data_IF_201804828067
#
_entry.id   IF_201804828067
#
_cell.length_a   1.000
_cell.length_b   1.000
_cell.length_c   1.000
_cell.angle_alpha   90.00
_cell.angle_beta   90.00
_cell.angle_gamma   90.00
#
_symmetry.space_group_name_H-M   'P 1'
#
loop_
_entity.id
_entity.type
_entity.pdbx_description
1 polymer ?
#
# COMPACT_ATOMS: atom_id res chain seq x y z
N UNK A 1 43.55 51.82 -18.96
CA UNK A 1 43.85 51.92 -17.92
C UNK A 1 42.56 52.55 -17.74
N UNK A 2 41.12 52.24 -17.28
CA UNK A 2 40.11 53.07 -16.46
C UNK A 2 39.09 51.80 -16.07
N UNK A 3 39.16 51.42 -14.95
CA UNK A 3 37.50 50.97 -14.05
C UNK A 3 36.40 51.80 -14.66
N UNK A 4 35.26 51.05 -15.08
CA UNK A 4 33.81 51.28 -14.53
C UNK A 4 33.03 51.01 -13.39
N UNK A 5 32.61 52.47 -12.54
CA UNK A 5 32.45 52.71 -11.38
C UNK A 5 31.07 52.12 -11.18
N UNK A 6 30.72 51.40 -10.78
CA UNK A 6 29.07 50.76 -9.97
C UNK A 6 28.40 51.87 -9.35
N UNK A 7 26.89 52.02 -10.04
CA UNK A 7 25.78 52.68 -9.81
C UNK A 7 24.68 51.67 -9.41
N UNK A 8 24.32 51.52 -7.97
CA UNK A 8 23.21 51.08 -8.04
C UNK A 8 21.91 51.83 -8.36
N UNK A 9 21.46 51.35 -9.23
CA UNK A 9 19.46 51.38 -9.45
C UNK A 9 18.76 51.36 -8.25
N UNK A 10 18.50 52.01 -7.48
CA UNK A 10 17.20 51.92 -6.51
C UNK A 10 16.39 52.46 -7.15
N UNK A 11 14.99 51.15 -7.48
CA UNK A 11 14.18 51.34 -7.68
C UNK A 11 13.06 51.02 -6.41
N UNK A 12 12.29 52.73 -5.75
CA UNK A 12 11.56 52.75 -4.94
C UNK A 12 9.94 52.37 -5.94
N UNK A 13 9.67 51.02 -5.68
CA UNK A 13 8.23 50.55 -6.32
C UNK A 13 7.21 50.84 -4.88
N UNK A 14 6.64 51.91 -4.38
CA UNK A 14 5.51 51.85 -3.36
C UNK A 14 4.05 50.87 -4.32
N UNK A 15 4.35 49.63 -3.82
CA UNK A 15 2.85 48.77 -3.84
C UNK A 15 2.11 48.91 -3.21
N UNK A 16 0.89 49.91 -3.19
CA UNK A 16 -0.07 49.95 -2.29
C UNK A 16 -0.83 48.24 -2.78
N UNK A 17 -0.59 47.51 -1.55
CA UNK A 17 -1.73 46.17 -1.63
C UNK A 17 -2.87 46.77 -1.04
N UNK A 18 -3.93 47.06 -1.36
CA UNK A 18 -5.45 46.91 -0.69
C UNK A 18 -5.10 45.04 -0.25
N UNK A 19 -5.17 44.69 0.83
CA UNK A 19 -5.29 43.66 1.45
C UNK A 19 -5.96 43.24 1.98
N UNK A 20 -7.67 42.89 1.40
CA UNK A 20 -8.88 42.21 2.12
C UNK A 20 -8.15 41.46 3.00
N UNK A 21 -8.35 41.40 4.06
CA UNK A 21 -8.07 40.47 4.77
C UNK A 21 -9.47 39.79 5.39
N UNK A 22 -9.83 38.75 4.35
CA UNK A 22 -10.18 37.43 4.83
C UNK A 22 -9.03 36.82 5.97
N UNK A 23 -8.92 37.09 7.14
CA UNK A 23 -7.74 36.17 7.86
C UNK A 23 -8.59 34.29 7.89
N UNK A 24 -8.36 33.90 7.06
CA UNK A 24 -8.24 32.58 6.61
C UNK A 24 -7.08 32.25 7.28
N UNK A 25 -6.60 31.46 8.23
CA UNK A 25 -5.57 30.84 8.67
C UNK A 25 -5.39 29.61 7.92
N UNK A 26 -4.14 29.35 6.71
CA UNK A 26 -3.99 28.81 6.45
C UNK A 26 -3.12 28.00 7.07
N UNK A 27 -3.86 26.87 7.56
CA UNK A 27 -3.21 26.04 8.36
C UNK A 27 -2.51 24.84 7.22
N UNK A 28 -1.55 24.61 7.18
CA UNK A 28 -1.12 24.18 6.22
C UNK A 28 -0.06 23.11 7.78
N UNK A 29 -0.54 21.75 7.22
CA UNK A 29 -0.12 20.43 8.27
C UNK A 29 0.66 19.74 7.24
N UNK A 30 2.07 19.87 7.99
CA UNK A 30 2.78 19.03 7.09
C UNK A 30 2.45 17.34 7.16
N UNK A 31 2.71 16.97 6.10
CA UNK A 31 2.34 15.43 6.19
C UNK A 31 3.20 14.79 6.63
N UNK A 32 2.25 13.24 7.63
CA UNK A 32 2.78 12.40 8.42
C UNK A 32 4.18 11.83 7.40
N UNK A 33 4.82 12.31 7.80
CA UNK A 33 6.58 11.34 7.36
C UNK A 33 6.94 10.84 8.63
N UNK A 34 7.19 9.85 8.99
CA UNK A 34 7.81 9.22 10.44
C UNK A 34 9.15 10.38 10.11
N UNK A 35 9.34 10.66 11.44
CA UNK A 35 10.92 11.05 12.00
C UNK A 35 11.63 9.88 11.37
N UNK A 36 13.03 10.09 11.99
CA UNK A 36 13.97 8.45 11.86
C UNK A 36 13.22 8.00 13.24
N UNK A 37 13.13 6.74 12.84
CA UNK A 37 12.09 5.43 13.78
C UNK A 37 12.66 5.72 15.25
N UNK A 38 14.19 5.72 15.45
CA UNK A 38 14.73 6.54 16.87
C UNK A 38 13.74 7.46 17.21
N UNK A 39 12.91 8.26 16.82
CA UNK A 39 12.36 9.80 17.18
C UNK A 39 10.90 9.56 17.60
N UNK A 40 10.17 8.39 17.12
CA UNK A 40 8.98 8.12 16.86
C UNK A 40 8.03 8.01 18.40
N UNK A 41 7.29 8.90 18.63
CA UNK A 41 6.95 8.92 20.01
C UNK A 41 5.78 7.54 20.30
N UNK A 42 5.11 7.76 21.70
CA UNK A 42 4.11 6.77 21.80
C UNK A 42 3.20 6.69 20.75
N UNK A 43 2.89 5.31 20.14
CA UNK A 43 1.17 5.43 19.27
C UNK A 43 1.69 6.26 18.35
N UNK A 44 2.80 6.79 17.59
CA UNK A 44 2.61 7.85 16.65
C UNK A 44 2.25 6.89 15.24
N UNK A 45 1.54 7.46 14.05
CA UNK A 45 0.97 6.40 13.33
C UNK A 45 2.20 6.18 12.67
N UNK A 46 2.78 4.92 11.92
CA UNK A 46 3.85 4.80 11.59
C UNK A 46 3.44 4.77 9.83
N UNK A 47 4.01 6.14 8.88
CA UNK A 47 4.00 5.54 7.69
C UNK A 47 4.74 4.14 7.04
N UNK A 48 4.40 3.30 6.73
CA UNK A 48 5.15 2.46 5.75
C UNK A 48 5.24 2.92 4.61
N UNK A 49 5.34 3.91 3.96
CA UNK A 49 5.31 4.92 2.61
C UNK A 49 7.24 4.70 2.62
N UNK A 50 7.69 5.26 3.57
CA UNK A 50 9.22 4.67 3.91
C UNK A 50 10.11 3.63 3.49
N UNK A 51 9.59 2.47 3.59
CA UNK A 51 10.04 1.13 3.61
C UNK A 51 10.12 0.82 1.70
N UNK A 52 9.78 1.77 1.27
CA UNK A 52 9.26 1.95 -0.42
C UNK A 52 10.07 2.91 -1.11
N UNK A 53 11.14 3.92 -0.07
CA UNK A 53 11.76 4.83 -0.59
C UNK A 53 13.53 4.59 0.02
N UNK A 54 13.56 3.84 0.63
CA UNK A 54 14.56 3.23 1.57
C UNK A 54 16.04 2.38 0.40
N UNK A 55 16.77 2.82 0.42
CA UNK A 55 17.75 2.47 -0.70
C UNK A 55 18.37 1.32 -0.43
N UNK A 56 18.23 1.09 0.86
CA UNK A 56 19.24 -0.42 2.05
C UNK A 56 17.80 -2.05 1.79
N UNK A 57 17.17 -1.01 1.23
CA UNK A 57 15.49 -2.51 1.29
C UNK A 57 15.66 -2.98 -0.02
N UNK A 58 15.35 -4.61 -0.01
CA UNK A 58 15.33 -5.38 -1.18
C UNK A 58 13.88 -4.69 -1.64
N UNK A 59 13.58 -4.51 -3.37
CA UNK A 59 12.44 -4.44 -3.82
C UNK A 59 12.31 -5.92 -4.57
N UNK A 60 10.66 -6.41 -4.81
CA UNK A 60 10.14 -7.55 -5.71
C UNK A 60 9.29 -7.09 -5.92
N UNK A 61 9.36 -7.07 -7.66
CA UNK A 61 7.96 -6.35 -7.99
C UNK A 61 7.08 -7.85 -9.22
N UNK A 62 6.13 -7.17 -9.11
CA UNK A 62 5.51 -8.69 -9.71
C UNK A 62 5.37 -8.75 -11.11
N UNK A 63 6.20 -9.65 -11.83
CA UNK A 63 6.61 -9.15 -13.14
C UNK A 63 5.80 -10.53 -14.03
N UNK A 64 5.94 -11.78 -13.46
CA UNK A 64 5.13 -12.88 -14.45
C UNK A 64 4.21 -13.81 -13.66
N UNK A 65 3.37 -14.35 -14.48
CA UNK A 65 2.38 -15.53 -13.67
C UNK A 65 3.27 -16.65 -14.76
N UNK A 66 3.93 -17.46 -13.60
CA UNK A 66 4.51 -19.17 -14.22
C UNK A 66 3.61 -19.91 -14.19
N UNK A 67 2.74 -20.29 -13.37
CA UNK A 67 1.46 -21.18 -13.60
C UNK A 67 -0.16 -20.29 -12.81
N UNK A 68 -0.95 -21.40 -13.35
CA UNK A 68 -2.20 -20.92 -13.25
C UNK A 68 -3.22 -22.34 -13.85
N UNK A 69 -4.00 -22.18 -12.28
CA UNK A 69 -5.03 -23.40 -12.29
C UNK A 69 -6.81 -22.52 -12.47
N UNK A 70 -7.00 -22.13 -13.67
CA UNK A 70 -8.55 -21.62 -13.91
C UNK A 70 -9.38 -22.34 -13.00
N UNK A 71 -9.54 -23.34 -12.56
CA UNK A 71 -10.77 -24.33 -12.37
C UNK A 71 -10.75 -23.69 -10.91
N UNK A 72 -9.32 -23.58 -9.95
CA UNK A 72 -9.43 -23.17 -8.45
C UNK A 72 -8.66 -21.89 -8.04
N UNK A 73 -8.37 -20.91 -9.73
CA UNK A 73 -7.73 -19.60 -9.66
C UNK A 73 -6.62 -19.29 -8.27
N UNK A 74 -5.97 -20.69 -8.29
CA UNK A 74 -4.59 -20.61 -7.76
C UNK A 74 -2.95 -20.32 -8.94
N UNK A 75 -2.59 -19.95 -8.84
CA UNK A 75 -1.15 -19.91 -9.42
C UNK A 75 0.46 -19.53 -8.54
N UNK A 76 1.10 -19.13 -9.59
CA UNK A 76 2.42 -18.56 -8.93
C UNK A 76 2.91 -17.33 -9.47
N UNK A 77 3.44 -16.62 -8.85
CA UNK A 77 3.83 -15.08 -9.32
C UNK A 77 5.14 -15.09 -9.12
N UNK A 78 6.32 -15.05 -10.36
CA UNK A 78 8.11 -14.58 -10.27
C UNK A 78 7.67 -13.46 -9.71
N UNK A 79 8.66 -12.96 -9.02
CA UNK A 79 9.15 -11.55 -8.48
C UNK A 79 10.36 -11.17 -8.67
N UNK A 80 10.48 -9.70 -9.54
CA UNK A 80 11.54 -9.81 -10.27
C UNK A 80 12.02 -8.80 -8.89
N UNK A 81 13.30 -9.51 -8.62
CA UNK A 81 14.13 -8.65 -7.31
C UNK A 81 14.85 -7.23 -7.97
N UNK A 82 14.90 -5.99 -7.24
CA UNK A 82 15.43 -4.92 -7.57
C UNK A 82 15.85 -4.21 -6.29
N UNK A 83 16.37 -2.88 -6.78
CA UNK A 83 16.98 -1.81 -5.85
C UNK A 83 16.85 -0.71 -6.12
N UNK A 84 16.65 0.30 -5.64
CA UNK A 84 17.06 1.61 -5.91
C UNK A 84 18.21 1.80 -6.37
N UNK A 85 18.14 2.19 -7.50
CA UNK A 85 19.46 2.90 -7.87
C UNK A 85 19.18 4.48 -8.12
N UNK A 86 19.92 5.55 -7.92
CA UNK A 86 19.67 7.31 -8.41
C UNK A 86 20.31 7.25 -9.96
N UNK A 87 19.71 8.17 -10.48
CA UNK A 87 19.44 8.68 -11.57
C UNK A 87 19.57 9.65 -11.79
N UNK A 88 20.90 10.34 -12.10
CA UNK A 88 21.10 12.22 -12.19
C UNK A 88 20.23 12.49 -13.55
N UNK A 89 19.47 13.68 -13.11
CA UNK A 89 18.72 14.44 -14.37
C UNK A 89 19.23 15.85 -14.29
N UNK A 90 20.00 16.47 -14.94
CA UNK A 90 20.57 17.82 -14.78
C UNK A 90 20.86 18.55 -13.61
N UNK A 91 20.02 18.44 -13.16
CA UNK A 91 20.37 19.41 -11.44
C UNK A 91 19.30 18.54 -11.06
N UNK A 92 18.80 17.95 -10.65
CA UNK A 92 17.83 16.78 -9.73
C UNK A 92 18.39 14.97 -9.74
N UNK A 93 18.25 14.67 -8.60
CA UNK A 93 18.71 13.09 -8.72
C UNK A 93 17.39 12.39 -8.40
N UNK A 94 16.89 11.43 -8.96
CA UNK A 94 16.02 10.34 -8.90
C UNK A 94 16.06 9.15 -8.54
N UNK A 95 15.45 8.50 -8.12
CA UNK A 95 15.14 7.19 -7.83
C UNK A 95 14.53 6.13 -8.27
N UNK A 96 15.05 5.18 -9.24
CA UNK A 96 14.31 4.19 -9.67
C UNK A 96 14.49 3.12 -9.40
N UNK A 97 13.48 2.00 -9.03
CA UNK A 97 13.92 0.46 -8.64
C UNK A 97 14.51 0.23 -10.18
N UNK A 98 15.69 -0.68 -9.85
CA UNK A 98 16.36 -1.82 -11.10
C UNK A 98 16.65 -2.81 -10.77
N UNK A 99 17.09 -3.92 -11.37
CA UNK A 99 16.96 -5.57 -11.50
C UNK A 99 18.34 -5.21 -10.36
N UNK A 100 17.67 -6.36 -9.37
CA UNK A 100 19.57 -6.62 -8.69
C UNK A 100 19.42 -8.03 -8.51
N UNK A 101 20.58 -8.71 -8.33
CA UNK A 101 21.35 -9.65 -8.50
C UNK A 101 21.50 -10.81 -7.20
N UNK A 102 21.63 -11.54 -6.64
CA UNK A 102 20.84 -12.24 -5.66
C UNK A 102 22.62 -11.72 -4.72
N UNK A 103 22.10 -11.90 -3.59
CA UNK A 103 23.27 -11.26 -2.62
C UNK A 103 23.34 -11.74 -1.35
N UNK A 104 22.48 -13.19 -1.43
CA UNK A 104 22.52 -14.11 -0.17
C UNK A 104 24.01 -14.94 0.03
N UNK A 105 24.53 -15.49 1.53
CA UNK A 105 25.32 -16.02 1.28
C UNK A 105 25.02 -17.73 1.81
N UNK A 106 25.05 -18.17 1.99
CA UNK A 106 25.64 -18.67 0.67
C UNK A 106 24.99 -18.51 -0.84
N UNK A 107 26.34 -18.26 -1.85
CA UNK A 107 25.13 -18.08 -3.47
C UNK A 107 24.85 -19.34 -3.64
N UNK A 108 23.44 -19.45 -4.23
CA UNK A 108 22.63 -20.34 -5.09
C UNK A 108 21.90 -21.31 -4.44
N UNK A 109 21.60 -21.07 -2.72
CA UNK A 109 20.82 -21.15 -1.84
C UNK A 109 19.19 -20.80 -1.55
N UNK A 110 19.10 -19.65 -2.57
CA UNK A 110 18.00 -18.66 -2.60
C UNK A 110 17.75 -18.26 -3.99
N UNK A 111 16.44 -18.98 -4.56
CA UNK A 111 16.15 -18.37 -5.74
C UNK A 111 15.94 -16.85 -5.74
N UNK A 112 16.83 -16.36 -6.76
CA UNK A 112 16.59 -14.75 -7.00
C UNK A 112 15.91 -13.97 -7.04
N UNK A 113 14.81 -14.70 -8.05
CA UNK A 113 13.82 -13.95 -8.07
C UNK A 113 12.54 -15.19 -7.58
N UNK A 114 12.05 -15.06 -6.34
CA UNK A 114 11.27 -16.14 -6.07
C UNK A 114 9.72 -16.21 -6.32
N UNK A 115 9.38 -17.09 -6.76
CA UNK A 115 8.18 -17.73 -7.52
C UNK A 115 7.63 -18.02 -6.21
N UNK A 116 5.87 -17.25 -5.89
CA UNK A 116 5.14 -17.24 -4.59
C UNK A 116 3.89 -17.42 -5.28
N UNK A 117 3.19 -17.67 -4.22
CA UNK A 117 1.67 -18.46 -4.06
C UNK A 117 0.59 -17.24 -4.36
N UNK A 118 -0.19 -17.35 -5.78
CA UNK A 118 -1.47 -16.22 -5.86
C UNK A 118 -2.11 -16.86 -6.19
N UNK A 119 -3.72 -16.23 -5.73
CA UNK A 119 -4.65 -16.91 -6.33
C UNK A 119 -6.12 -15.96 -6.36
N UNK A 120 -6.73 -15.19 -7.29
CA UNK A 120 -8.13 -14.59 -7.55
C UNK A 120 -9.20 -15.99 -7.05
N UNK A 121 -10.14 -15.24 -6.32
CA UNK A 121 -11.24 -15.77 -5.64
C UNK A 121 -12.55 -15.19 -5.62
N UNK A 122 -13.58 -15.48 -6.43
CA UNK A 122 -15.17 -14.60 -7.47
C UNK A 122 -15.99 -15.21 -5.80
N UNK A 123 -15.89 -13.92 -5.13
CA UNK A 123 -16.63 -14.37 -3.92
C UNK A 123 -18.06 -13.72 -4.34
N UNK A 124 -18.98 -12.82 -5.35
CA UNK A 124 -20.24 -12.85 -5.86
C UNK A 124 -19.60 -12.46 -7.13
N UNK A 125 -21.12 -12.15 -8.04
CA UNK A 125 -21.11 -11.54 -9.20
C UNK A 125 -20.29 -10.46 -9.54
N UNK A 126 -19.63 -9.76 -8.64
CA UNK A 126 -18.73 -8.21 -8.51
C UNK A 126 -17.17 -8.14 -7.94
N UNK A 127 -17.69 -8.41 -6.04
CA UNK A 127 -16.38 -8.31 -5.41
C UNK A 127 -15.65 -10.39 -6.01
N UNK A 128 -14.41 -9.86 -6.13
CA UNK A 128 -13.19 -10.69 -6.35
C UNK A 128 -12.11 -10.52 -5.67
N UNK A 129 -11.82 -11.61 -4.68
CA UNK A 129 -10.38 -11.30 -3.87
C UNK A 129 -9.30 -11.61 -4.52
N UNK A 130 -8.60 -11.05 -4.26
CA UNK A 130 -6.70 -11.71 -4.74
C UNK A 130 -6.41 -11.21 -3.97
N UNK A 131 -5.11 -12.71 -3.35
CA UNK A 131 -4.20 -12.76 -2.23
C UNK A 131 -3.37 -13.48 -3.31
N UNK A 132 -2.16 -12.33 -2.46
CA UNK A 132 -0.63 -12.65 -3.04
C UNK A 132 0.00 -12.96 -1.33
N UNK A 133 0.99 -13.64 -1.62
CA UNK A 133 1.83 -14.38 -0.59
C UNK A 133 3.25 -13.51 -0.91
N UNK A 134 4.25 -13.13 -0.09
CA UNK A 134 5.39 -12.19 -0.02
C UNK A 134 5.96 -13.60 0.41
N UNK A 135 6.15 -14.80 1.06
CA UNK A 135 6.86 -16.43 1.30
C UNK A 135 5.83 -17.27 1.37
N UNK A 136 6.00 -18.31 1.92
CA UNK A 136 5.46 -19.53 2.56
C UNK A 136 4.64 -19.26 3.60
N UNK A 137 3.65 -18.84 3.39
CA UNK A 137 2.67 -18.96 4.22
C UNK A 137 1.81 -20.46 4.34
N UNK A 138 1.46 -20.63 5.99
CA UNK A 138 0.92 -21.98 5.66
C UNK A 138 -0.55 -21.34 6.35
N UNK A 139 -1.51 -21.54 5.62
CA UNK A 139 -2.77 -21.37 5.91
C UNK A 139 -3.06 -21.49 7.27
N UNK A 140 -3.92 -20.99 8.33
CA UNK A 140 -4.36 -21.11 9.04
C UNK A 140 -5.64 -22.22 9.66
N UNK A 141 -6.84 -21.71 8.37
CA UNK A 141 -8.00 -22.54 8.33
C UNK A 141 -8.66 -21.83 9.41
N UNK A 142 -8.24 -20.73 9.82
CA UNK A 142 -9.08 -20.18 10.83
C UNK A 142 -10.18 -19.09 10.76
N UNK A 143 -11.73 -18.83 10.77
CA UNK A 143 -12.37 -18.35 10.66
C UNK A 143 -11.89 -16.32 10.44
N UNK A 144 -11.85 -15.77 9.62
CA UNK A 144 -11.71 -14.40 9.51
C UNK A 144 -13.22 -13.52 10.24
N UNK A 145 -12.68 -12.67 11.42
CA UNK A 145 -13.49 -11.98 11.63
C UNK A 145 -14.22 -10.78 10.55
N UNK A 146 -13.47 -10.22 9.50
CA UNK A 146 -13.09 -9.41 8.47
C UNK A 146 -14.14 -9.77 7.48
N UNK A 147 -14.64 -11.36 7.06
CA UNK A 147 -15.51 -11.73 6.42
C UNK A 147 -16.75 -12.53 7.01
N UNK A 148 -17.68 -12.32 6.40
CA UNK A 148 -19.33 -12.73 6.41
C UNK A 148 -19.26 -13.71 6.33
N UNK A 149 -19.68 -14.78 7.73
CA UNK A 149 -19.36 -16.02 8.02
C UNK A 149 -17.78 -16.79 7.95
N UNK A 150 -17.27 -15.81 8.54
CA UNK A 150 -15.63 -16.52 8.49
C UNK A 150 -14.79 -16.54 7.08
N UNK A 151 -15.93 -16.97 6.10
CA UNK A 151 -14.86 -17.88 4.95
C UNK A 151 -15.22 -17.10 3.85
N UNK A 152 -14.57 -16.42 2.75
CA UNK A 152 -15.30 -15.79 1.74
C UNK A 152 -15.85 -16.58 0.83
N UNK A 153 -17.03 -16.10 0.42
CA UNK A 153 -18.35 -16.95 -0.51
C UNK A 153 -17.45 -17.55 -1.45
N UNK A 154 -18.16 -18.44 -2.25
CA UNK A 154 -17.49 -18.76 -3.58
C UNK A 154 -18.80 -18.54 -5.10
N UNK A 155 -18.46 -18.00 -6.08
CA UNK A 155 -19.24 -17.42 -7.16
C UNK A 155 -18.71 -18.72 -8.09
N UNK A 156 -20.01 -19.17 -8.36
CA UNK A 156 -19.86 -19.92 -9.87
C UNK A 156 -20.39 -19.33 -11.41
N UNK A 157 -20.83 -18.03 -11.29
CA UNK A 157 -21.57 -17.92 -12.46
C UNK A 157 -20.10 -16.85 -13.38
N UNK A 158 -18.97 -16.79 -12.81
CA UNK A 158 -17.58 -16.48 -13.35
C UNK A 158 -17.32 -17.69 -14.54
N UNK A 159 -16.96 -17.60 -15.66
CA UNK A 159 -16.79 -18.46 -16.64
C UNK A 159 -15.61 -18.41 -16.99
N UNK A 160 -14.93 -19.46 -17.31
CA UNK A 160 -13.08 -19.08 -18.06
C UNK A 160 -13.33 -19.03 -19.60
N UNK A 161 -12.58 -18.39 -19.39
CA UNK A 161 -11.61 -18.35 -21.50
C UNK A 161 -10.40 -18.22 -21.40
N UNK A 162 -9.82 -19.31 -22.18
CA UNK A 162 -8.35 -18.83 -22.58
C UNK A 162 -8.74 -17.91 -23.56
N UNK A 163 -7.37 -17.06 -23.48
CA UNK A 163 -6.93 -16.26 -24.76
C UNK A 163 -5.37 -16.26 -24.71
N UNK A 164 -4.88 -15.93 -25.59
CA UNK A 164 -3.58 -15.73 -25.74
C UNK A 164 -2.25 -14.76 -24.84
N UNK A 165 -1.49 -15.24 -23.76
CA UNK A 165 -1.00 -14.87 -22.59
C UNK A 165 -1.72 -14.58 -21.88
N UNK A 166 -2.95 -14.95 -21.66
CA UNK A 166 -4.51 -14.08 -21.24
C UNK A 166 -5.28 -15.36 -20.28
N UNK A 167 -5.78 -15.45 -19.21
CA UNK A 167 -7.22 -15.51 -18.52
C UNK A 167 -8.30 -14.89 -18.48
N UNK A 168 -9.44 -15.40 -18.93
CA UNK A 168 -10.10 -14.52 -18.59
C UNK A 168 -11.49 -14.83 -17.88
N UNK A 169 -12.12 -14.14 -17.61
CA UNK A 169 -13.16 -14.73 -16.51
C UNK A 169 -14.06 -13.36 -16.48
N UNK A 170 -15.40 -13.67 -17.43
CA UNK A 170 -16.47 -13.06 -17.47
C UNK A 170 -17.74 -13.23 -16.56
N UNK A 171 -18.91 -12.50 -16.42
CA UNK A 171 -20.00 -12.86 -15.69
C UNK A 171 -21.08 -11.47 -16.01
N UNK A 172 -22.20 -11.64 -15.60
CA UNK A 172 -23.38 -9.90 -15.93
C UNK A 172 -22.35 -9.10 -14.94
N UNK A 173 -21.44 -8.98 -13.35
CA UNK A 173 -21.39 -8.23 -13.08
C UNK A 173 -19.75 -7.64 -14.25
N UNK A 174 -19.56 -7.73 -14.97
CA UNK A 174 -18.14 -7.51 -15.54
C UNK A 174 -17.45 -8.46 -15.91
N UNK A 175 -15.57 -8.39 -16.30
CA UNK A 175 -15.12 -9.60 -16.84
C UNK A 175 -13.47 -9.11 -15.71
N UNK A 176 -12.88 -10.24 -15.02
CA UNK A 176 -11.42 -10.19 -14.89
C UNK A 176 -10.88 -10.77 -15.94
N UNK A 177 -9.06 -10.01 -16.06
CA UNK A 177 -8.12 -10.82 -16.63
C UNK A 177 -7.17 -10.93 -16.35
N UNK A 178 -6.83 -11.93 -16.64
CA UNK A 178 -5.12 -12.16 -15.81
C UNK A 178 -4.00 -12.46 -16.65
N UNK A 179 -2.99 -11.39 -17.03
CA UNK A 179 -2.29 -11.65 -18.25
C UNK A 179 -0.60 -11.99 -17.36
N UNK A 180 -0.47 -12.63 -17.96
CA UNK A 180 1.14 -13.50 -17.94
C UNK A 180 1.80 -12.60 -17.87
N UNK A 181 2.87 -11.64 -18.60
CA UNK A 181 3.92 -10.95 -19.15
C UNK A 181 3.70 -9.74 -19.62
N UNK A 182 4.12 -8.46 -19.15
CA UNK A 182 3.57 -8.42 -17.60
C UNK A 182 2.68 -8.63 -16.98
N UNK A 183 2.58 -9.36 -15.60
CA UNK A 183 1.52 -9.63 -15.04
C UNK A 183 0.62 -8.57 -14.70
N UNK A 184 -0.98 -8.82 -15.11
CA UNK A 184 -1.76 -7.76 -14.60
C UNK A 184 -3.10 -8.63 -14.27
N UNK A 185 -3.77 -7.96 -13.22
CA UNK A 185 -5.15 -8.23 -12.92
C UNK A 185 -5.59 -6.76 -13.40
N UNK A 186 -6.87 -7.56 -14.24
CA UNK A 186 -7.44 -6.26 -15.05
C UNK A 186 -8.97 -6.40 -14.52
N UNK A 187 -9.73 -5.16 -14.51
CA UNK A 187 -11.12 -4.94 -13.88
C UNK A 187 -11.69 -4.38 -14.94
N UNK A 188 -12.72 -4.79 -15.81
CA UNK A 188 -13.93 -4.44 -16.39
C UNK A 188 -15.05 -4.48 -16.25
N UNK A 189 -15.43 -3.43 -16.96
CA UNK A 189 -17.50 -3.12 -16.44
C UNK A 189 -18.32 -4.25 -17.55
N UNK A 190 -19.26 -4.37 -17.52
CA UNK A 190 -20.25 -4.94 -18.14
C UNK A 190 -20.26 -4.27 -19.32
N UNK A 191 -19.61 -3.25 -19.73
CA UNK A 191 -19.93 -2.68 -21.21
C UNK A 191 -18.55 -2.78 -21.22
N UNK A 192 -17.57 -3.27 -20.73
CA UNK A 192 -16.15 -3.67 -21.48
C UNK A 192 -15.23 -2.11 -21.04
N UNK A 193 -15.53 -1.68 -20.24
CA UNK A 193 -14.45 -0.38 -20.55
C UNK A 193 -14.01 -1.16 -18.61
N UNK A 194 -12.10 -0.60 -18.59
CA UNK A 194 -11.57 -0.59 -17.86
C UNK A 194 -11.55 0.09 -16.41
N UNK A 195 -11.97 -0.64 -15.52
CA UNK A 195 -12.30 0.56 -14.47
C UNK A 195 -10.66 0.52 -13.60
N UNK A 196 -9.69 -0.38 -13.68
CA UNK A 196 -8.54 -0.28 -12.98
C UNK A 196 -7.77 -1.58 -13.23
N UNK A 197 -6.35 -1.67 -12.84
CA UNK A 197 -5.70 -2.78 -13.36
C UNK A 197 -4.05 -2.60 -12.55
N UNK A 198 -3.79 -3.85 -11.95
CA UNK A 198 -2.13 -3.42 -11.17
C UNK A 198 -1.31 -2.90 -12.43
N UNK A 199 -0.92 -1.90 -11.47
CA UNK A 199 0.00 -1.20 -12.32
C UNK A 199 1.54 -1.82 -12.35
N UNK A 200 2.28 -1.91 -13.06
CA UNK A 200 3.89 -2.11 -13.57
C UNK A 200 4.61 -1.47 -14.14
N UNK A 201 5.93 -1.87 -13.88
CA UNK A 201 6.88 -0.91 -14.42
C UNK A 201 7.09 -0.07 -16.21
N UNK A 202 6.57 -0.99 -16.80
CA UNK A 202 6.08 -1.05 -17.85
C UNK A 202 5.25 -0.35 -18.35
N UNK A 203 4.01 0.38 -17.67
CA UNK A 203 3.05 1.40 -17.66
C UNK A 203 3.45 2.83 -17.57
N UNK A 204 4.52 2.60 -16.87
CA UNK A 204 5.24 3.98 -16.82
C UNK A 204 6.52 4.52 -17.67
N UNK A 205 6.62 4.01 -18.48
CA UNK A 205 7.65 3.93 -19.98
C UNK A 205 7.22 5.80 -20.16
N UNK A 206 6.30 6.05 -19.82
CA UNK A 206 6.07 7.37 -20.61
C UNK A 206 6.34 8.66 -19.62
N UNK A 207 6.87 8.56 -18.44
CA UNK A 207 7.37 9.42 -17.32
C UNK A 207 8.36 9.67 -16.89
N UNK A 208 9.25 10.48 -16.46
CA UNK A 208 10.39 10.77 -16.11
C UNK A 208 10.21 10.45 -14.61
N UNK A 209 8.79 10.53 -14.03
CA UNK A 209 8.52 10.01 -12.70
C UNK A 209 9.05 8.87 -12.23
N UNK A 210 9.01 8.70 -11.29
CA UNK A 210 9.37 7.28 -10.48
C UNK A 210 8.05 6.90 -9.89
N UNK A 211 7.74 5.87 -10.25
CA UNK A 211 5.91 5.50 -9.90
C UNK A 211 6.16 3.99 -9.29
N UNK A 212 5.82 3.66 -8.11
CA UNK A 212 5.90 2.85 -7.44
C UNK A 212 4.71 1.53 -8.21
N UNK A 213 5.49 0.29 -8.63
CA UNK A 213 4.80 -0.79 -9.52
C UNK A 213 3.93 -1.66 -7.76
N UNK A 214 3.32 -2.44 -8.38
CA UNK A 214 2.72 -3.59 -7.28
C UNK A 214 3.79 -4.69 -7.31
N UNK A 215 4.09 -4.85 -5.81
CA UNK A 215 5.22 -5.16 -4.84
C UNK A 215 5.22 -5.55 -3.88
N UNK A 216 6.75 -6.11 -3.40
CA UNK A 216 6.53 -5.95 -1.83
C UNK A 216 8.04 -5.87 -1.40
N UNK A 217 8.52 -4.87 -0.51
CA UNK A 217 9.55 -4.54 -0.06
C UNK A 217 10.34 -5.44 1.07
N UNK A 218 11.16 -6.01 1.35
CA UNK A 218 12.17 -7.02 1.85
C UNK A 218 13.02 -5.65 3.14
N UNK A 219 12.80 -5.32 4.38
CA UNK A 219 13.51 -4.38 5.03
C UNK A 219 14.46 -4.97 5.33
N UNK A 220 16.09 -4.41 5.44
CA UNK A 220 17.57 -4.94 5.58
C UNK A 220 17.66 -5.06 7.04
N UNK A 221 16.50 -4.18 7.82
CA UNK A 221 16.83 -3.84 9.51
C UNK A 221 16.27 -5.34 10.17
N UNK A 222 15.04 -5.68 9.64
CA UNK A 222 14.54 -6.78 10.75
C UNK A 222 13.62 -7.85 9.51
N UNK A 223 14.11 -7.80 8.27
CA UNK A 223 13.61 -8.59 7.05
C UNK A 223 11.86 -8.98 6.93
N UNK A 224 11.59 -7.47 7.89
CA UNK A 224 10.00 -7.30 7.49
C UNK A 224 9.45 -6.79 6.12
N UNK A 225 8.20 -7.97 5.32
CA UNK A 225 7.89 -7.46 4.76
C UNK A 225 6.80 -6.43 4.18
N UNK A 226 7.20 -5.41 3.78
CA UNK A 226 5.64 -4.14 3.54
C UNK A 226 5.35 -4.39 1.50
N UNK A 227 4.05 -4.50 1.83
CA UNK A 227 3.24 -4.84 0.56
C UNK A 227 2.82 -3.60 -0.08
N UNK A 228 3.56 -3.44 -1.38
CA UNK A 228 2.50 -2.33 -1.86
C UNK A 228 1.45 -3.02 -3.51
N UNK A 229 0.32 -2.84 -2.93
CA UNK A 229 -1.16 -3.37 -3.67
C UNK A 229 -1.21 -1.73 -4.37
N UNK A 230 -0.04 -1.72 -5.56
CA UNK A 230 -1.03 -0.73 -6.84
C UNK A 230 -1.79 -1.17 -7.84
N UNK A 231 -2.81 0.02 -7.99
CA UNK A 231 -3.72 0.29 -8.72
C UNK A 231 -4.20 1.30 -9.86
N UNK A 232 -4.12 0.91 -10.78
CA UNK A 232 -4.38 2.29 -11.75
C UNK A 232 -5.26 3.44 -11.56
N UNK A 233 -5.54 4.67 -11.31
CA UNK A 233 -6.39 5.23 -11.54
C UNK A 233 -6.38 6.20 -12.95
N UNK A 234 -7.95 6.30 -13.22
CA UNK A 234 -8.39 6.97 -14.31
C UNK A 234 -7.84 8.53 -14.25
N UNK A 235 -8.21 9.43 -15.06
CA UNK A 235 -8.19 11.01 -15.01
C UNK A 235 -9.62 11.21 -14.52
N UNK A 236 -9.34 11.91 -13.54
CA UNK A 236 -10.45 12.41 -12.86
C UNK A 236 -11.17 11.76 -11.74
N UNK A 237 -10.99 10.27 -12.02
CA UNK A 237 -11.31 9.56 -10.68
C UNK A 237 -10.93 9.94 -9.16
N UNK A 238 -12.03 10.07 -8.33
CA UNK A 238 -12.35 10.52 -7.20
C UNK A 238 -11.97 9.16 -6.05
N UNK A 239 -11.35 9.36 -4.88
CA UNK A 239 -11.39 8.25 -4.14
C UNK A 239 -12.27 8.89 -2.77
N UNK A 240 -12.71 8.00 -2.18
CA UNK A 240 -13.67 8.08 -0.71
C UNK A 240 -13.05 7.13 0.33
N UNK A 241 -13.89 7.23 1.46
CA UNK A 241 -13.99 6.29 2.56
C UNK A 241 -12.50 6.62 3.87
N UNK A 242 -11.56 5.35 3.94
CA UNK A 242 -10.72 5.22 4.71
C UNK A 242 -11.18 5.25 6.11
N UNK A 243 -12.41 5.76 6.44
CA UNK A 243 -12.96 5.77 7.78
C UNK A 243 -12.96 7.29 8.36
N UNK A 244 -12.70 7.24 9.48
CA UNK A 244 -13.02 8.63 9.99
C UNK A 244 -11.72 9.95 9.33
N UNK A 245 -11.46 9.84 8.36
CA UNK A 245 -10.46 10.97 7.75
C UNK A 245 -10.91 12.45 7.77
N UNK A 246 -10.43 13.41 8.05
CA UNK A 246 -11.05 14.42 8.34
C UNK A 246 -10.59 15.29 7.25
N UNK A 247 -9.90 14.85 6.44
CA UNK A 247 -9.58 15.68 5.52
C UNK A 247 -10.42 15.92 4.39
N UNK A 248 -10.10 16.79 3.48
CA UNK A 248 -10.50 17.05 2.24
C UNK A 248 -11.48 15.40 1.57
N UNK A 249 -13.05 15.50 1.59
CA UNK A 249 -13.36 14.21 1.24
C UNK A 249 -13.13 13.58 -0.35
N UNK A 250 -12.47 14.10 -1.42
CA UNK A 250 -11.78 13.24 -2.13
C UNK A 250 -10.48 13.01 -1.80
N UNK A 251 -10.04 11.79 -1.06
CA UNK A 251 -8.40 11.42 -0.79
C UNK A 251 -7.65 11.22 -2.25
N UNK A 252 -8.02 11.38 -3.56
CA UNK A 252 -7.18 11.44 -4.58
C UNK A 252 -5.96 12.38 -4.47
N UNK A 253 -4.57 11.96 -4.49
CA UNK A 253 -3.53 12.64 -4.15
C UNK A 253 -3.30 12.93 -2.59
N UNK A 254 -4.09 12.31 -1.63
CA UNK A 254 -3.33 12.85 -0.54
C UNK A 254 -2.73 10.81 0.06
N UNK A 255 -1.98 11.21 0.97
CA UNK A 255 -1.61 10.20 1.85
C UNK A 255 -2.41 9.76 2.94
N UNK A 256 -3.02 8.49 3.17
CA UNK A 256 -3.87 8.28 4.57
C UNK A 256 -2.94 7.17 5.49
N UNK A 257 -2.78 7.82 6.52
CA UNK A 257 -2.08 6.22 7.60
C UNK A 257 -3.31 5.92 8.34
N UNK A 258 -3.59 4.67 7.66
CA UNK A 258 -4.17 3.53 8.42
C UNK A 258 -4.20 3.35 9.72
N UNK A 259 -3.85 4.20 10.66
CA UNK A 259 -3.52 3.95 12.47
C UNK A 259 -4.38 4.06 13.00
N UNK A 260 -4.79 3.48 14.23
CA UNK A 260 -5.22 3.95 15.05
C UNK A 260 -5.12 4.64 16.16
N UNK A 261 -5.08 6.17 16.30
CA UNK A 261 -4.19 7.03 16.76
C UNK A 261 -5.26 7.58 18.37
N UNK A 262 -4.72 8.27 19.21
CA UNK A 262 -5.48 9.56 20.02
C UNK A 262 -5.18 10.54 19.00
N UNK A 263 -6.53 10.68 18.10
CA UNK A 263 -6.36 11.64 17.44
C UNK A 263 -6.13 13.11 18.08
N UNK A 264 -6.47 13.50 19.33
CA UNK A 264 -5.90 15.15 20.09
C UNK A 264 -6.99 15.95 19.30
N UNK A 265 -7.93 15.77 18.67
CA UNK A 265 -9.13 16.85 17.93
C UNK A 265 -9.39 16.10 16.88
N UNK A 266 -10.42 17.07 15.45
CA UNK A 266 -10.85 17.28 14.72
C UNK A 266 -10.11 17.86 13.63
N UNK A 267 -8.96 18.66 13.90
CA UNK A 267 -8.41 19.60 13.18
C UNK A 267 -6.91 19.20 12.59
N UNK A 268 -6.70 17.78 12.61
CA UNK A 268 -5.89 17.03 12.06
C UNK A 268 -5.92 15.51 11.22
N UNK A 269 -4.63 14.78 10.68
CA UNK A 269 -4.70 13.52 9.69
C UNK A 269 -4.78 12.64 10.85
N UNK A 270 -4.50 12.57 11.82
CA UNK A 270 -4.77 11.23 13.08
C UNK A 270 -6.39 10.89 12.88
N UNK A 271 -6.60 9.77 12.81
CA UNK A 271 -8.21 9.40 13.60
C UNK A 271 -8.17 8.06 14.21
N UNK A 272 -9.40 8.29 15.14
CA UNK A 272 -9.99 6.92 15.66
C UNK A 272 -10.61 5.85 15.32
N UNK A 273 -10.48 6.09 14.13
CA UNK A 273 -11.18 4.85 12.88
C UNK A 273 -11.31 4.97 11.87
N UNK A 274 -9.85 4.64 11.47
CA UNK A 274 -9.16 4.22 10.07
C UNK A 274 -9.87 2.73 9.71
N UNK A 275 -10.67 3.06 8.75
CA UNK A 275 -11.20 1.49 8.06
C UNK A 275 -10.37 1.35 6.67
N UNK A 276 -9.69 0.24 6.53
CA UNK A 276 -9.12 -0.12 5.30
C UNK A 276 -9.96 -0.48 4.09
N UNK A 277 -11.13 0.66 3.60
CA UNK A 277 -11.51 0.55 2.86
C UNK A 277 -11.84 1.99 2.26
N UNK A 278 -12.01 1.78 1.01
CA UNK A 278 -12.32 3.30 0.29
C UNK A 278 -13.19 2.65 -1.24
N UNK A 279 -13.93 3.69 -1.76
CA UNK A 279 -14.86 3.72 -2.82
C UNK A 279 -14.12 4.70 -4.05
N UNK A 280 -14.36 4.42 -5.37
CA UNK A 280 -13.77 4.97 -6.28
C UNK A 280 -15.11 5.56 -7.15
N UNK A 281 -15.12 7.29 -7.00
CA UNK A 281 -16.04 7.59 -8.75
C UNK A 281 -16.17 6.80 -9.73
N UNK A 282 -15.49 5.42 -10.12
CA UNK A 282 -15.77 4.90 -11.29
C UNK A 282 -16.29 3.61 -11.19
N UNK A 283 -16.96 3.56 -9.14
CA UNK A 283 -18.19 2.54 -9.26
C UNK A 283 -18.05 0.94 -8.69
N UNK A 284 -16.11 1.50 -8.09
CA UNK A 284 -15.64 0.17 -7.43
C UNK A 284 -15.09 0.62 -6.20
N UNK A 285 -14.90 -0.51 -5.09
CA UNK A 285 -14.10 -0.49 -3.92
C UNK A 285 -13.20 -1.47 -3.39
N UNK A 286 -12.36 -1.34 -3.07
CA UNK A 286 -10.89 -1.61 -2.70
C UNK A 286 -11.01 -2.13 -1.09
N UNK A 287 -11.55 -2.80 -0.31
CA UNK A 287 -11.04 -3.81 0.44
C UNK A 287 -10.00 -4.33 0.67
N UNK A 288 -8.61 -3.92 1.76
CA UNK A 288 -7.52 -4.56 2.05
C UNK A 288 -7.49 -4.84 3.63
N UNK A 289 -7.46 -6.46 3.65
CA UNK A 289 -7.41 -7.27 4.79
C UNK A 289 -6.19 -7.33 5.44
N UNK A 290 -5.81 -7.97 6.33
CA UNK A 290 -4.59 -7.85 7.04
C UNK A 290 -4.02 -9.50 6.47
N UNK A 291 -2.62 -9.54 6.37
CA UNK A 291 -2.07 -10.74 5.62
C UNK A 291 -2.55 -12.20 6.64
N UNK A 292 -2.86 -12.05 7.28
CA UNK A 292 -3.22 -13.42 7.72
C UNK A 292 -4.63 -13.79 8.06
N UNK A 293 -5.33 -12.59 7.46
CA UNK A 293 -6.77 -12.67 7.40
C UNK A 293 -7.75 -12.64 8.73
N UNK A 294 -6.76 -12.25 9.50
CA UNK A 294 -7.31 -12.52 10.90
C UNK A 294 -7.20 -11.44 11.96
N UNK A 295 -8.93 -10.83 12.40
CA UNK A 295 -8.67 -9.99 13.78
C UNK A 295 -8.62 -10.97 14.74
N UNK A 296 -7.75 -10.85 15.26
CA UNK A 296 -7.22 -11.78 16.74
C UNK A 296 -8.01 -10.52 18.26
N UNK A 297 -9.08 -11.49 18.80
CA UNK A 297 -9.54 -10.73 19.75
C UNK A 297 -8.54 -10.64 21.07
N UNK A 298 -7.87 -9.80 20.98
CA UNK A 298 -7.45 -9.57 22.48
C UNK A 298 -7.99 -9.16 23.99
N UNK A 299 -8.59 -10.18 24.35
CA UNK A 299 -8.98 -10.25 26.04
C UNK A 299 -7.66 -9.92 26.97
N UNK A 300 -7.99 -8.91 27.80
CA UNK A 300 -7.43 -8.56 28.76
C UNK A 300 -8.21 -9.13 29.79
N UNK A 301 -7.23 -9.69 31.17
CA UNK A 301 -7.88 -9.93 32.23
C UNK A 301 -6.96 -8.99 33.51
N UNK A 302 -7.60 -8.76 34.26
CA UNK A 302 -7.02 -7.89 35.72
C UNK A 302 -6.16 -9.05 36.63
N UNK A 303 -4.89 -9.14 36.88
CA UNK A 303 -4.79 -10.06 37.54
C UNK A 303 -3.31 -9.81 38.65
N UNK A 304 -3.55 -9.62 39.83
CA UNK A 304 -2.15 -9.23 40.69
C UNK A 304 -2.27 -7.23 40.65
N UNK A 305 -3.30 -7.18 40.07
CA UNK A 305 -2.98 -5.30 39.79
C UNK A 305 -2.79 -5.14 38.67
N UNK A 306 -2.33 -6.23 37.49
CA UNK A 306 -1.59 -5.64 36.12
C UNK A 306 -2.82 -6.37 35.44
N UNK A 307 -2.60 -5.36 34.10
CA UNK A 307 -3.47 -6.16 33.03
C UNK A 307 -2.66 -7.34 32.61
N UNK A 308 -3.29 -8.50 32.04
CA UNK A 308 -2.43 -9.71 31.06
C UNK A 308 -3.39 -10.14 30.27
N UNK A 309 -2.95 -10.48 29.07
CA UNK A 309 -3.76 -11.58 28.14
C UNK A 309 -4.48 -12.72 28.52
N UNK A 310 -5.61 -12.59 28.57
CA UNK A 310 -6.60 -13.28 28.79
C UNK A 310 -5.67 -15.55 28.20
N UNK A 311 -5.17 -15.10 26.73
CA UNK A 311 -4.97 -16.52 26.40
C UNK A 311 -3.70 -15.41 24.97
N UNK A 312 -2.71 -16.48 24.61
CA UNK A 312 -2.04 -15.58 23.60
C UNK A 312 -2.54 -16.42 22.42
N UNK A 313 -2.98 -15.35 21.66
CA UNK A 313 -3.82 -16.02 20.44
C UNK A 313 -2.64 -16.11 19.34
N UNK A 314 -1.27 -15.57 19.65
CA UNK A 314 -0.02 -15.76 18.60
C UNK A 314 0.31 -17.43 19.05
N UNK A 315 -0.12 -18.11 20.05
CA UNK A 315 0.16 -19.24 20.46
C UNK A 315 1.80 -19.25 20.51
N UNK A 316 2.48 -18.10 21.23
CA UNK A 316 3.43 -18.14 21.14
C UNK A 316 4.81 -17.47 20.26
N UNK A 317 4.19 -17.53 18.91
CA UNK A 317 4.81 -17.13 17.81
C UNK A 317 5.28 -15.23 18.17
N UNK A 318 4.13 -14.67 18.91
CA UNK A 318 4.43 -13.33 19.34
C UNK A 318 4.91 -13.20 20.71
N UNK A 319 5.87 -12.07 21.37
CA UNK A 319 5.98 -11.97 22.47
C UNK A 319 5.40 -10.65 23.09
N UNK A 320 4.28 -10.91 23.37
CA UNK A 320 3.45 -9.90 24.08
C UNK A 320 4.22 -9.51 25.35
N UNK A 321 4.12 -7.90 25.12
CA UNK A 321 3.95 -6.77 26.71
C UNK A 321 3.14 -5.95 26.72
N UNK A 322 2.14 -6.55 27.55
CA UNK A 322 1.15 -5.49 28.00
C UNK A 322 1.80 -4.49 29.35
N UNK A 323 1.71 -2.75 28.42
CA UNK A 323 2.43 -2.06 29.95
C UNK A 323 1.18 -1.33 29.63
N UNK A 324 0.30 -1.01 31.32
CA UNK A 324 -0.20 0.02 31.91
C UNK A 324 0.01 1.36 31.24
N UNK A 325 -0.44 2.10 30.89
CA UNK A 325 -0.32 3.30 30.24
C UNK A 325 0.67 4.43 31.79
N UNK A 326 0.29 4.12 32.72
CA UNK A 326 0.18 4.64 33.97
C UNK A 326 1.76 4.09 34.40
N UNK A 327 2.26 3.04 34.02
CA UNK A 327 3.37 2.01 34.42
C UNK A 327 4.64 2.94 33.90
N UNK A 328 4.54 3.85 33.18
CA UNK A 328 5.98 4.30 32.29
C UNK A 328 5.78 5.89 32.81
N UNK A 329 5.11 6.37 33.56
CA UNK A 329 5.14 7.63 33.76
C UNK A 329 6.18 7.92 35.43
N UNK A 330 7.00 6.75 36.39
CA UNK A 330 7.75 6.62 37.01
C UNK A 330 9.31 6.30 36.66
#
# INVERSE_FOLDING_TARGET
MKRPTFFPFVFKALGCAFLCFSQMPVFGQLPLASGDRRQALLNEPIDLSEDFRNFANTSFLADELVSFDPATGRGMLRWQRGGYKTRQAINNMLAFVREAEGNEFPGGENEVQPVLPFSVEFVTPRPVRLRVMTGTVVDSGEESLMLAQGVPGRDTSWRYSALEGRHRFPNAGGSVVIRKKPWRVEFYKPDGKLISKTNHLSDNNVTYTSVLPFGFVRRSSDYFRSVAAVFSLSPGEKIYGMGEHLKALNKRGQTVVLGGDDANGVMNETMHKPIPFYLSSNGYGLFCIPSDDLLVPLTLRRSGGKFRLSDDPCRGKIRWRVIPAASRIR
#
